data_IF_890569787556
#
_entry.id   IF_890569787556
#
_cell.length_a   1.000
_cell.length_b   1.000
_cell.length_c   1.000
_cell.angle_alpha   90.00
_cell.angle_beta   90.00
_cell.angle_gamma   90.00
#
_symmetry.space_group_name_H-M   'P 1'
#
loop_
_entity.id
_entity.type
_entity.pdbx_description
1 polymer ?
#
# COMPACT_ATOMS: atom_id res chain seq x y z
N UNK A 1 5.50 7.05 -12.68
CA UNK A 1 5.15 6.18 -12.21
C UNK A 1 4.56 4.65 -12.81
N UNK A 2 4.83 3.53 -12.55
CA UNK A 2 4.54 2.27 -13.33
C UNK A 2 3.20 2.06 -14.13
N UNK A 3 3.10 1.67 -15.22
CA UNK A 3 1.58 1.21 -15.48
C UNK A 3 1.43 -0.12 -15.28
N UNK A 4 0.17 -0.93 -15.44
CA UNK A 4 0.02 -2.14 -15.23
C UNK A 4 0.83 -2.51 -16.74
N UNK A 5 0.46 -2.02 -18.08
CA UNK A 5 1.18 -2.84 -19.19
C UNK A 5 2.75 -3.08 -18.92
N UNK A 6 3.48 -2.77 -17.82
CA UNK A 6 4.84 -2.60 -18.14
C UNK A 6 5.09 -3.96 -16.74
N UNK A 7 3.94 -3.49 -16.00
CA UNK A 7 4.31 -4.81 -14.45
C UNK A 7 3.98 -6.09 -15.78
N UNK A 8 2.76 -6.36 -17.06
CA UNK A 8 2.48 -7.30 -17.56
C UNK A 8 3.50 -7.96 -18.46
N UNK A 9 4.33 -6.91 -19.57
CA UNK A 9 5.51 -7.17 -20.27
C UNK A 9 6.19 -7.53 -19.74
N UNK A 10 6.66 -7.37 -18.43
CA UNK A 10 7.85 -7.79 -17.21
C UNK A 10 7.72 -9.45 -16.52
N UNK A 11 6.32 -9.58 -16.41
CA UNK A 11 6.01 -10.73 -15.83
C UNK A 11 5.86 -11.54 -17.27
N UNK A 12 5.09 -11.55 -18.21
CA UNK A 12 5.46 -12.34 -19.61
C UNK A 12 6.74 -12.38 -19.83
N UNK A 13 7.84 -11.34 -19.82
CA UNK A 13 9.15 -11.60 -19.83
C UNK A 13 10.10 -12.63 -18.72
N UNK A 14 9.59 -12.38 -18.10
CA UNK A 14 9.98 -13.37 -16.72
C UNK A 14 9.62 -15.23 -17.06
N UNK A 15 8.06 -15.38 -17.40
CA UNK A 15 7.69 -16.62 -18.01
C UNK A 15 8.57 -17.50 -19.29
N UNK A 16 8.34 -16.11 -19.76
CA UNK A 16 9.31 -16.77 -21.37
C UNK A 16 11.02 -17.35 -20.77
N UNK A 17 11.62 -16.41 -20.04
CA UNK A 17 12.69 -16.61 -20.26
C UNK A 17 13.23 -17.83 -19.53
N UNK A 18 12.24 -18.31 -18.56
CA UNK A 18 12.12 -19.60 -18.14
C UNK A 18 11.67 -20.55 -18.78
N UNK A 19 10.54 -20.64 -19.37
CA UNK A 19 10.34 -21.58 -20.42
C UNK A 19 10.90 -21.38 -21.69
N UNK A 20 11.79 -21.04 -22.19
CA UNK A 20 12.88 -21.25 -22.96
C UNK A 20 14.00 -21.84 -22.50
N UNK A 21 14.38 -22.28 -20.93
CA UNK A 21 15.12 -23.38 -20.47
C UNK A 21 14.39 -24.62 -20.63
N UNK A 22 13.24 -24.69 -20.48
CA UNK A 22 12.09 -25.72 -20.36
C UNK A 22 11.80 -26.21 -21.65
N UNK A 23 11.77 -25.14 -22.67
CA UNK A 23 11.29 -26.13 -23.76
C UNK A 23 9.79 -25.85 -23.69
N UNK A 24 9.35 -25.35 -23.20
CA UNK A 24 7.73 -25.66 -22.90
C UNK A 24 7.10 -23.75 -23.34
N UNK A 25 6.75 -23.82 -24.17
CA UNK A 25 6.05 -21.95 -24.04
C UNK A 25 4.52 -22.24 -25.17
N UNK A 26 3.70 -22.40 -25.00
CA UNK A 26 2.03 -22.17 -26.06
C UNK A 26 1.48 -20.92 -25.89
N UNK A 27 1.92 -20.58 -27.58
CA UNK A 27 1.74 -18.89 -27.78
C UNK A 27 0.31 -18.78 -27.68
N UNK A 28 -0.47 -19.71 -27.64
CA UNK A 28 -1.90 -19.66 -27.12
C UNK A 28 -2.71 -18.94 -25.82
N UNK A 29 -1.54 -19.09 -24.72
CA UNK A 29 -1.85 -18.44 -23.37
C UNK A 29 -1.53 -17.02 -22.93
N UNK A 30 -1.00 -16.46 -23.43
CA UNK A 30 -0.40 -14.73 -23.78
C UNK A 30 -1.96 -13.71 -24.13
N UNK A 31 -3.04 -14.36 -24.68
CA UNK A 31 -4.13 -13.79 -24.84
C UNK A 31 -4.82 -13.90 -23.61
N UNK A 32 -4.63 -14.78 -22.64
CA UNK A 32 -5.63 -15.14 -21.40
C UNK A 32 -4.98 -14.30 -20.60
N UNK A 33 -3.39 -14.55 -20.40
CA UNK A 33 -3.16 -13.66 -19.47
C UNK A 33 -2.98 -12.22 -19.61
N UNK A 34 -3.04 -11.44 -20.26
CA UNK A 34 -3.76 -10.02 -20.76
C UNK A 34 -4.92 -10.09 -20.59
N UNK A 35 -5.86 -11.11 -20.63
CA UNK A 35 -7.37 -10.93 -20.13
C UNK A 35 -7.74 -10.68 -18.94
N UNK A 36 -6.45 -11.53 -18.07
CA UNK A 36 -6.21 -11.59 -16.35
C UNK A 36 -5.97 -10.75 -15.65
N UNK A 37 -4.68 -10.32 -16.65
CA UNK A 37 -4.05 -9.21 -16.07
C UNK A 37 -4.29 -8.22 -14.91
N UNK A 38 -5.73 -7.01 -15.52
CA UNK A 38 -5.92 -6.37 -15.08
C UNK A 38 -6.44 -6.40 -13.49
N UNK A 39 -6.90 -7.75 -13.22
CA UNK A 39 -7.61 -8.30 -12.05
C UNK A 39 -6.45 -8.86 -10.92
N UNK A 40 -6.03 -9.61 -11.63
CA UNK A 40 -4.61 -9.97 -10.58
C UNK A 40 -3.64 -8.71 -10.43
N UNK A 41 -3.78 -7.57 -11.22
CA UNK A 41 -2.82 -6.71 -11.11
C UNK A 41 -3.44 -5.39 -10.06
N UNK A 42 -4.63 -5.47 -9.81
CA UNK A 42 -5.37 -5.24 -8.61
C UNK A 42 -5.21 -6.04 -7.29
N UNK A 43 -5.43 -7.10 -6.99
CA UNK A 43 -5.19 -8.27 -6.07
C UNK A 43 -3.76 -7.79 -5.47
N UNK A 44 -3.08 -7.66 -6.57
CA UNK A 44 -1.37 -7.32 -5.95
C UNK A 44 -1.16 -6.28 -5.26
N UNK A 45 -1.75 -5.30 -6.14
CA UNK A 45 -1.58 -4.11 -5.78
C UNK A 45 -2.54 -3.35 -4.84
N UNK A 46 -3.78 -4.27 -3.94
CA UNK A 46 -4.27 -4.35 -2.84
C UNK A 46 -3.37 -4.51 -1.77
N UNK A 47 -3.18 -5.65 -2.18
CA UNK A 47 -1.91 -6.54 -1.18
C UNK A 47 -0.51 -6.03 -0.43
N UNK A 48 0.21 -5.09 -1.80
CA UNK A 48 1.36 -4.53 -1.58
C UNK A 48 1.40 -3.21 -0.97
N UNK A 49 0.29 -2.34 -1.10
CA UNK A 49 -0.10 -1.13 -0.61
C UNK A 49 0.22 -0.73 0.43
N UNK A 50 0.68 -1.78 1.96
CA UNK A 50 1.35 -1.57 2.84
C UNK A 50 2.16 -1.28 3.04
N UNK A 51 3.06 -1.86 1.95
CA UNK A 51 4.56 -1.66 1.84
C UNK A 51 5.21 -0.36 0.78
N UNK A 52 4.45 -0.11 0.31
CA UNK A 52 4.47 1.45 -0.73
C UNK A 52 4.57 2.18 0.00
N UNK A 53 5.55 3.48 -0.51
CA UNK A 53 5.77 4.54 0.28
C UNK A 53 4.58 5.63 -0.49
N UNK A 54 3.42 5.37 -1.10
CA UNK A 54 2.41 5.90 -1.15
C UNK A 54 1.39 6.48 -0.24
N UNK A 55 1.09 7.30 0.59
CA UNK A 55 0.30 7.74 1.60
C UNK A 55 -0.68 9.13 1.01
N UNK A 56 -1.82 8.76 1.47
CA UNK A 56 -2.35 10.04 1.99
C UNK A 56 -2.34 10.51 2.99
N UNK A 57 -3.43 11.58 3.33
CA UNK A 57 -3.72 12.13 3.96
C UNK A 57 -5.06 12.76 4.46
N UNK A 58 -5.84 13.33 5.65
CA UNK A 58 -7.13 13.45 5.79
C UNK A 58 -6.88 14.24 7.27
N UNK A 59 -8.06 15.34 6.93
CA UNK A 59 -7.62 16.27 8.52
C UNK A 59 -8.75 16.43 9.15
N UNK A 60 -8.77 16.63 10.36
CA UNK A 60 -10.59 17.07 11.09
C UNK A 60 -10.22 17.75 12.32
N UNK A 61 -10.90 18.74 11.75
CA UNK A 61 -10.38 20.23 13.22
C UNK A 61 -11.39 19.59 14.37
N UNK A 62 -10.24 20.02 14.45
CA UNK A 62 -11.58 19.74 16.66
C UNK A 62 -11.17 21.41 17.11
N UNK A 63 -12.80 21.40 17.84
CA UNK A 63 -13.13 22.55 18.66
C UNK A 63 -13.01 22.76 20.11
N UNK A 64 -12.54 21.92 20.98
CA UNK A 64 -12.21 21.90 22.07
C UNK A 64 -13.69 21.38 22.71
N UNK A 65 -14.17 21.45 24.16
CA UNK A 65 -14.52 21.25 24.85
C UNK A 65 -15.21 19.99 24.63
N UNK A 66 -14.96 19.24 24.19
CA UNK A 66 -15.54 17.71 24.51
C UNK A 66 -14.61 16.34 25.65
N UNK A 67 -14.87 15.85 26.57
CA UNK A 67 -13.65 14.86 27.44
C UNK A 67 -14.27 13.69 26.65
N UNK A 68 -13.44 13.14 25.97
CA UNK A 68 -14.22 10.92 25.85
C UNK A 68 -13.75 11.28 24.58
N UNK A 69 -14.51 9.90 23.94
CA UNK A 69 -14.14 9.59 22.65
C UNK A 69 -14.65 10.23 21.44
N UNK A 70 -14.02 10.78 20.81
CA UNK A 70 -14.67 11.57 19.42
C UNK A 70 -14.79 10.76 18.19
N UNK A 71 -15.87 10.90 17.92
CA UNK A 71 -15.44 9.71 16.54
C UNK A 71 -16.20 10.67 14.97
N UNK A 72 -14.95 10.46 14.03
CA UNK A 72 -15.29 10.78 12.96
C UNK A 72 -14.79 9.90 11.99
N UNK A 73 -15.84 10.38 10.32
CA UNK A 73 -15.74 9.73 9.71
C UNK A 73 -14.32 9.64 8.79
N UNK A 74 -14.03 8.71 7.85
CA UNK A 74 -12.66 8.56 7.50
C UNK A 74 -13.30 8.83 5.71
N UNK A 75 -12.34 9.21 5.14
CA UNK A 75 -12.29 8.54 3.45
C UNK A 75 -12.73 7.41 3.38
N UNK A 76 -13.54 7.01 2.07
CA UNK A 76 -14.05 5.16 1.84
C UNK A 76 -12.59 4.67 1.10
N UNK A 77 -11.65 5.17 1.06
CA UNK A 77 -10.01 4.64 0.80
C UNK A 77 -8.98 4.42 1.55
N UNK A 78 -9.99 4.53 2.79
CA UNK A 78 -8.80 4.61 3.39
C UNK A 78 -8.50 2.99 3.96
N UNK A 79 -7.46 2.03 3.89
CA UNK A 79 -7.18 0.79 3.82
C UNK A 79 -6.63 0.39 5.45
N UNK A 80 -5.70 1.09 5.77
CA UNK A 80 -5.47 1.19 7.33
C UNK A 80 -4.93 2.63 7.65
N UNK A 81 -5.04 3.35 9.08
CA UNK A 81 -3.94 4.30 9.46
C UNK A 81 -2.75 3.84 9.87
N UNK A 82 -2.10 4.88 9.54
CA UNK A 82 -0.41 4.48 9.64
C UNK A 82 0.13 5.77 10.88
N UNK A 83 -0.63 6.84 11.03
CA UNK A 83 0.00 7.97 12.07
C UNK A 83 -1.09 9.00 12.45
N UNK A 84 -1.14 9.53 13.44
CA UNK A 84 -2.28 10.79 13.76
C UNK A 84 -1.58 11.59 14.12
N UNK A 85 -1.38 12.62 13.47
CA UNK A 85 -0.64 13.59 14.30
C UNK A 85 -1.37 15.28 14.62
N UNK A 86 -1.12 15.51 15.73
CA UNK A 86 -1.74 16.85 15.93
C UNK A 86 -1.41 17.97 15.66
N UNK A 87 -2.13 19.06 15.40
CA UNK A 87 -1.55 20.64 15.12
C UNK A 87 -2.56 21.72 15.62
N UNK A 88 -1.45 22.51 16.68
CA UNK A 88 -2.28 23.35 17.26
C UNK A 88 -1.95 24.65 16.48
N UNK A 89 -2.47 25.65 16.53
CA UNK A 89 -2.30 26.97 15.74
C UNK A 89 -1.22 27.79 17.09
N UNK A 90 -0.67 27.55 17.77
CA UNK A 90 0.62 27.76 18.66
C UNK A 90 1.73 26.93 19.04
N UNK A 91 1.36 25.24 18.95
CA UNK A 91 2.58 24.49 19.08
C UNK A 91 2.16 23.10 18.20
N UNK A 92 3.28 22.52 17.81
CA UNK A 92 2.87 21.14 17.65
C UNK A 92 2.88 20.38 19.37
N UNK A 93 1.51 20.18 19.49
CA UNK A 93 1.20 19.07 20.22
C UNK A 93 2.35 17.17 20.13
N UNK A 94 3.02 17.47 21.27
CA UNK A 94 3.39 15.58 21.07
C UNK A 94 2.42 14.56 21.93
N UNK A 95 1.53 14.47 21.25
CA UNK A 95 0.22 13.24 21.93
C UNK A 95 -1.17 14.07 22.77
N UNK A 96 -1.80 14.73 21.73
CA UNK A 96 -2.75 15.35 22.32
C UNK A 96 -4.04 14.23 22.18
N UNK A 97 -3.61 13.14 20.86
CA UNK A 97 -4.13 11.96 20.86
C UNK A 97 -3.72 10.90 21.83
N UNK A 98 -4.68 10.89 22.96
CA UNK A 98 -4.29 9.52 23.32
C UNK A 98 -4.35 8.07 23.29
N UNK A 99 -5.14 7.80 22.23
CA UNK A 99 -5.91 6.73 21.79
C UNK A 99 -6.19 7.11 20.08
N UNK A 100 -6.04 6.25 19.36
CA UNK A 100 -7.09 6.48 18.45
C UNK A 100 -7.17 4.83 17.94
N UNK A 101 -8.50 4.66 17.20
CA UNK A 101 -8.76 3.22 17.18
C UNK A 101 -9.51 3.22 15.82
N UNK A 102 -9.24 2.32 14.69
CA UNK A 102 -10.04 2.31 13.35
C UNK A 102 -11.42 1.08 13.45
N UNK A 103 -12.58 2.00 13.34
CA UNK A 103 -13.50 0.94 13.33
C UNK A 103 -14.45 1.21 11.96
N UNK A 104 -13.76 0.32 10.94
CA UNK A 104 -14.10 -0.27 9.78
C UNK A 104 -13.98 1.58 9.13
N UNK A 105 -15.04 2.60 8.67
CA UNK A 105 -14.60 3.82 8.13
C UNK A 105 -14.77 5.08 8.73
N UNK A 106 -14.60 4.29 10.46
CA UNK A 106 -14.35 5.72 11.36
C UNK A 106 -13.14 5.44 12.18
N UNK A 107 -13.20 6.44 12.83
CA UNK A 107 -12.00 6.72 13.43
C UNK A 107 -12.43 7.11 14.83
N UNK A 108 -12.10 6.51 15.57
CA UNK A 108 -12.36 6.66 17.42
C UNK A 108 -11.09 7.14 17.97
N UNK A 109 -11.32 8.34 18.64
CA UNK A 109 -9.63 9.15 19.16
C UNK A 109 -10.08 9.80 20.98
N UNK A 110 -9.86 9.91 21.07
CA UNK A 110 -9.06 10.26 22.55
C UNK A 110 -8.19 11.27 22.93
N UNK A 111 -8.88 12.60 22.85
CA UNK A 111 -8.26 13.88 23.27
C UNK A 111 -8.31 14.33 24.08
N UNK A 112 -7.34 15.34 24.41
CA UNK A 112 -7.70 16.47 25.89
C UNK A 112 -8.97 17.49 25.14
N UNK A 113 -9.87 17.83 26.37
CA UNK A 113 -10.99 18.77 25.94
C UNK A 113 -10.22 19.88 26.13
N UNK A 114 -9.12 20.11 26.40
CA UNK A 114 -8.52 22.11 25.94
C UNK A 114 -8.17 21.80 24.64
N UNK A 115 -7.67 20.77 23.71
CA UNK A 115 -7.19 20.46 22.29
C UNK A 115 -8.14 21.09 21.49
N UNK A 116 -7.57 22.12 20.85
CA UNK A 116 -7.84 23.19 19.55
C UNK A 116 -6.96 23.26 18.29
N UNK A 117 -7.20 22.36 17.52
CA UNK A 117 -6.52 22.61 16.51
C UNK A 117 -6.81 21.85 15.47
N UNK A 118 -5.96 21.14 14.59
CA UNK A 118 -6.51 20.10 13.26
C UNK A 118 -5.71 18.85 13.26
N UNK A 119 -6.67 17.64 13.41
CA UNK A 119 -5.57 16.35 13.63
C UNK A 119 -5.38 16.37 12.02
N UNK A 120 -4.19 15.33 12.04
CA UNK A 120 -4.04 15.24 10.39
C UNK A 120 -4.37 13.41 10.70
N UNK A 121 -4.37 12.68 9.63
CA UNK A 121 -4.76 12.13 9.66
C UNK A 121 -3.69 11.22 8.78
N UNK A 122 -2.89 9.98 8.36
CA UNK A 122 -1.83 9.54 7.74
C UNK A 122 -2.59 8.30 7.35
N UNK A 123 -2.54 7.94 6.08
CA UNK A 123 -3.08 6.78 5.82
C UNK A 123 -2.88 5.69 4.93
N UNK A 124 -2.40 4.64 4.60
CA UNK A 124 -2.53 3.89 3.19
C UNK A 124 -3.98 3.71 2.54
N UNK A 125 -3.59 4.28 1.44
CA UNK A 125 -5.24 4.39 0.65
C UNK A 125 -5.37 3.25 -0.17
N UNK A 126 -7.01 2.41 -0.29
CA UNK A 126 -7.09 1.74 -1.13
C UNK A 126 -6.86 1.94 -2.31
N UNK A 127 -6.18 1.23 -3.37
CA UNK A 127 -5.39 1.41 -4.54
C UNK A 127 -7.27 1.28 -5.24
N UNK A 128 -7.13 2.13 -6.82
CA UNK A 128 -8.32 1.91 -7.78
C UNK A 128 -8.06 0.74 -8.60
N UNK A 129 -9.08 0.14 -8.75
CA UNK A 129 -9.02 -1.57 -9.09
C UNK A 129 -8.30 -0.88 -10.86
N UNK A 130 -7.67 -1.44 -11.34
CA UNK A 130 -6.89 -1.38 -12.73
C UNK A 130 -7.82 -1.96 -13.65
N UNK A 131 -8.46 -1.02 -14.20
CA UNK A 131 -9.45 -1.23 -15.68
C UNK A 131 -8.71 -1.04 -16.84
N UNK A 132 -8.02 -0.16 -16.89
CA UNK A 132 -6.81 0.09 -18.32
C UNK A 132 -5.37 -0.03 -17.85
N UNK A 133 -4.91 -1.29 -18.61
CA UNK A 133 -3.49 -1.48 -18.48
C UNK A 133 -2.57 -0.10 -18.41
N UNK A 134 -2.79 1.00 -19.24
CA UNK A 134 -1.89 1.72 -19.61
C UNK A 134 -2.25 3.09 -18.67
N UNK A 135 -3.48 2.76 -17.87
CA UNK A 135 -3.03 3.59 -16.74
C UNK A 135 -2.01 3.60 -15.73
N UNK A 136 -1.59 4.74 -15.03
CA UNK A 136 -0.81 4.75 -13.73
C UNK A 136 -1.49 4.17 -12.88
N UNK A 137 -0.25 3.33 -11.82
CA UNK A 137 -0.91 2.79 -10.99
C UNK A 137 -0.50 3.40 -9.68
N UNK A 138 -1.80 3.19 -8.82
CA UNK A 138 -1.47 4.17 -7.20
C UNK A 138 -0.56 3.78 -6.85
N UNK A 139 0.18 2.54 -7.00
CA UNK A 139 1.49 2.02 -5.93
C UNK A 139 2.74 2.87 -6.50
N UNK A 140 3.46 2.93 -5.71
CA UNK A 140 5.40 3.41 -6.21
C UNK A 140 6.21 2.41 -6.88
N UNK A 141 7.00 3.26 -7.93
CA UNK A 141 7.52 2.15 -8.75
C UNK A 141 8.46 0.82 -8.19
N UNK A 142 9.02 1.22 -7.13
CA UNK A 142 9.69 0.07 -6.07
C UNK A 142 8.86 -1.38 -6.07
N UNK A 143 8.01 -0.71 -5.32
CA UNK A 143 6.97 -2.01 -5.02
C UNK A 143 6.27 -2.19 -6.28
N UNK A 144 5.84 -1.62 -6.76
CA UNK A 144 5.36 -1.96 -8.80
C UNK A 144 6.23 -2.68 -9.44
N UNK A 145 7.63 -2.87 -9.30
CA UNK A 145 8.59 -4.03 -9.71
C UNK A 145 8.29 -5.17 -9.19
N UNK A 146 7.92 -5.52 -7.81
CA UNK A 146 8.10 -6.61 -6.66
C UNK A 146 6.45 -7.34 -7.78
N UNK A 147 5.75 -6.69 -8.23
CA UNK A 147 4.08 -7.05 -8.80
C UNK A 147 4.33 -8.02 -9.87
N UNK A 148 5.36 -7.74 -10.52
CA UNK A 148 5.86 -8.74 -11.76
C UNK A 148 5.85 -10.10 -11.34
N UNK A 149 7.12 -10.09 -10.63
CA UNK A 149 6.99 -11.52 -9.47
C UNK A 149 5.93 -12.39 -9.42
N UNK A 150 4.69 -11.86 -8.19
CA UNK A 150 3.58 -11.73 -8.25
C UNK A 150 2.80 -12.60 -9.25
N UNK A 151 3.10 -11.49 -10.03
CA UNK A 151 2.21 -11.66 -11.72
C UNK A 151 2.04 -12.73 -12.30
N UNK A 152 3.47 -13.06 -12.15
CA UNK A 152 4.24 -14.80 -13.20
C UNK A 152 4.09 -15.55 -12.59
N UNK A 153 3.95 -15.43 -11.14
CA UNK A 153 3.81 -16.54 -10.26
C UNK A 153 2.31 -16.77 -10.69
N UNK A 154 1.27 -15.82 -10.55
CA UNK A 154 -0.01 -16.20 -10.74
C UNK A 154 -0.62 -16.80 -12.00
N UNK A 155 -0.02 -16.37 -13.23
CA UNK A 155 -0.29 -16.86 -14.35
C UNK A 155 0.37 -18.51 -14.69
N UNK A 156 1.71 -18.55 -14.13
CA UNK A 156 2.35 -19.96 -13.94
C UNK A 156 1.23 -21.28 -13.40
N UNK A 157 0.65 -20.56 -11.86
CA UNK A 157 -0.23 -21.35 -11.25
C UNK A 157 -1.52 -21.60 -12.28
N UNK A 158 -1.99 -21.27 -13.01
CA UNK A 158 -3.06 -21.23 -14.02
C UNK A 158 -2.78 -22.67 -14.85
N UNK A 159 -1.09 -22.90 -15.33
CA UNK A 159 -0.45 -24.07 -16.16
C UNK A 159 -0.50 -25.52 -15.21
N UNK A 160 -0.44 -25.29 -14.58
CA UNK A 160 -0.15 -26.19 -12.89
C UNK A 160 1.31 -26.87 -12.97
N UNK A 161 2.10 -25.74 -13.43
CA UNK A 161 3.51 -26.02 -13.42
C UNK A 161 3.95 -25.65 -11.68
N UNK A 162 4.03 -26.93 -10.80
CA UNK A 162 4.20 -26.82 -9.43
C UNK A 162 5.94 -26.13 -9.39
N UNK A 163 6.49 -26.56 -10.22
CA UNK A 163 7.82 -25.88 -10.06
C UNK A 163 8.36 -25.13 -9.97
N UNK A 164 7.64 -24.06 -11.42
CA UNK A 164 8.20 -22.78 -11.88
C UNK A 164 7.12 -22.01 -11.07
N UNK A 165 5.93 -22.35 -10.50
CA UNK A 165 5.26 -21.42 -9.43
C UNK A 165 6.05 -21.44 -8.46
N UNK A 166 7.11 -22.18 -7.60
CA UNK A 166 7.69 -22.13 -6.60
C UNK A 166 8.79 -21.64 -6.83
N UNK A 167 9.47 -21.41 -7.89
CA UNK A 167 10.57 -20.69 -8.05
C UNK A 167 10.06 -18.82 -8.16
N UNK A 168 9.18 -18.70 -9.07
CA UNK A 168 8.58 -17.14 -8.36
C UNK A 168 7.76 -16.92 -7.01
N UNK A 169 6.89 -17.76 -6.67
CA UNK A 169 6.59 -17.62 -5.07
C UNK A 169 7.57 -17.66 -4.62
N UNK A 170 8.75 -18.07 -4.62
CA UNK A 170 9.73 -17.77 -3.67
C UNK A 170 10.79 -16.41 -3.62
N UNK A 171 11.30 -15.93 -5.16
CA UNK A 171 11.42 -15.04 -5.82
C UNK A 171 10.43 -13.99 -5.04
N UNK A 172 9.28 -13.80 -5.41
CA UNK A 172 8.15 -13.13 -4.58
C UNK A 172 8.29 -12.92 -3.06
N UNK A 173 8.64 -13.76 -2.45
CA UNK A 173 8.54 -13.90 -0.81
C UNK A 173 9.83 -13.10 -0.58
N UNK A 174 11.22 -13.39 -1.26
CA UNK A 174 12.33 -12.51 -0.94
C UNK A 174 12.48 -11.38 -1.34
N UNK A 175 11.93 -10.71 -2.69
CA UNK A 175 11.62 -9.24 -2.68
C UNK A 175 11.09 -9.13 -1.78
N UNK A 176 9.54 -9.52 -1.65
CA UNK A 176 8.66 -8.77 -0.60
C UNK A 176 9.34 -8.52 0.49
N UNK A 177 10.47 -9.33 1.43
CA UNK A 177 11.19 -9.73 2.82
C UNK A 177 11.98 -8.05 2.34
N UNK A 178 12.88 -7.87 1.07
CA UNK A 178 13.80 -7.15 0.78
C UNK A 178 13.18 -5.64 1.32
N UNK A 179 11.66 -5.45 0.57
CA UNK A 179 10.79 -3.93 0.53
C UNK A 179 10.03 -3.98 2.01
N UNK A 180 9.80 -4.92 2.93
CA UNK A 180 9.42 -4.86 4.27
C UNK A 180 10.53 -4.11 4.50
N UNK A 181 12.01 -4.90 4.88
CA UNK A 181 12.85 -4.41 5.26
C UNK A 181 13.80 -2.69 5.39
N UNK A 182 13.34 -2.16 3.81
CA UNK A 182 13.44 -0.86 3.40
C UNK A 182 12.06 -0.39 3.71
N UNK A 183 11.07 -0.41 4.16
CA UNK A 183 9.85 0.18 4.95
C UNK A 183 10.27 1.67 5.66
N UNK A 184 9.83 2.77 5.04
CA UNK A 184 10.65 3.72 5.89
C UNK A 184 9.99 3.77 7.69
N UNK A 185 10.88 3.44 8.74
CA UNK A 185 10.12 2.94 9.59
C UNK A 185 9.54 4.71 10.27
N UNK A 186 8.26 4.37 10.55
CA UNK A 186 7.38 5.87 10.26
C UNK A 186 7.70 7.02 10.85
N UNK A 187 7.33 8.07 9.84
CA UNK A 187 7.99 9.38 10.30
C UNK A 187 8.81 9.80 11.27
N UNK A 188 10.64 9.86 11.55
CA UNK A 188 11.07 9.75 12.01
C UNK A 188 10.87 11.23 13.57
N UNK A 189 10.20 10.43 14.51
CA UNK A 189 9.37 11.42 15.20
C UNK A 189 10.46 12.82 15.19
N UNK A 190 9.95 13.87 14.84
CA UNK A 190 11.03 14.88 15.20
C UNK A 190 10.58 14.80 16.47
N UNK A 191 11.99 14.61 17.25
CA UNK A 191 12.46 15.01 18.42
C UNK A 191 12.42 16.68 18.43
N UNK A 192 11.82 17.30 19.42
CA UNK A 192 12.02 18.98 19.66
C UNK A 192 13.35 19.04 20.28
N UNK A 193 14.35 19.10 19.28
CA UNK A 193 15.25 19.68 19.64
C UNK A 193 15.68 20.47 20.84
N UNK A 194 14.65 21.37 21.07
CA UNK A 194 14.63 22.71 21.73
C UNK A 194 14.04 22.22 23.00
N UNK A 195 14.31 21.09 24.02
CA UNK A 195 14.05 20.95 24.72
C UNK A 195 14.03 22.28 26.06
N UNK A 196 13.16 23.20 25.57
CA UNK A 196 13.15 24.49 26.62
C UNK A 196 12.58 23.92 27.72
N UNK A 197 13.90 24.46 28.77
CA UNK A 197 13.84 24.23 30.78
C UNK A 197 12.52 25.20 30.93
#
# INVERSE_FOLDING_TARGET
>A
MATGRQIYERAIALVDEINQETGEVDADTTGDYLARAPYLITILQTELMPYSRTRKQTEITCTGGNIGWTKADLPTDVLSIEDVVAESNYRYYKDPVWKAEQNGNTIDFYYDSSFVGTLRIIYVPVPAPVTDLDAELTIDDITANLMAYGLAEAFINVEQNDFLQRIFKQKYDEQKSVALANKPVGMVKIVDVYGGV
#
